data_IF_121496868186
#
_entry.id   IF_121496868186
#
_cell.length_a   1.000
_cell.length_b   1.000
_cell.length_c   1.000
_cell.angle_alpha   90.00
_cell.angle_beta   90.00
_cell.angle_gamma   90.00
#
_symmetry.space_group_name_H-M   'P 1'
#
loop_
_entity.id
_entity.type
_entity.pdbx_description
1 polymer ?
#
# COMPACT_ATOMS: atom_id res chain seq x y z
N UNK A 1 -9.33 -10.54 10.09
CA UNK A 1 -8.94 -9.56 9.90
C UNK A 1 -10.38 -9.05 10.09
N UNK A 2 -10.37 -8.00 10.47
CA UNK A 2 -11.83 -6.89 10.59
C UNK A 2 -11.65 -5.57 9.34
N UNK A 3 -13.24 -5.62 8.94
CA UNK A 3 -13.62 -4.54 7.68
C UNK A 3 -13.07 -3.58 7.78
N UNK A 4 -11.87 -2.68 7.31
CA UNK A 4 -11.87 -0.89 7.39
C UNK A 4 -13.19 -0.32 6.86
N UNK A 5 -13.93 0.83 7.20
CA UNK A 5 -14.77 1.52 6.19
C UNK A 5 -13.70 2.35 5.03
N UNK A 6 -14.32 2.40 4.25
CA UNK A 6 -13.96 3.18 2.52
C UNK A 6 -14.32 3.68 2.15
N UNK A 7 -15.34 4.49 2.84
CA UNK A 7 -16.92 4.88 2.15
C UNK A 7 -16.55 6.63 1.61
N UNK A 8 -15.30 6.47 1.26
CA UNK A 8 -14.61 7.70 0.60
C UNK A 8 -13.96 8.25 -0.94
N UNK A 9 -14.58 8.05 -1.85
CA UNK A 9 -14.01 7.99 -3.20
C UNK A 9 -13.12 9.15 -3.72
N UNK A 10 -13.46 10.53 -2.95
CA UNK A 10 -12.62 11.81 -2.86
C UNK A 10 -11.32 11.48 -1.47
N UNK A 11 -10.43 11.51 -1.45
CA UNK A 11 -8.93 12.39 -0.37
C UNK A 11 -8.28 12.98 -0.58
N UNK A 12 -8.07 13.45 0.94
CA UNK A 12 -7.34 14.53 0.63
C UNK A 12 -5.79 13.86 0.22
N UNK A 13 -4.92 14.69 -0.54
CA UNK A 13 -3.39 14.55 -1.00
C UNK A 13 -2.57 14.37 0.33
N UNK A 14 -2.54 14.65 1.26
CA UNK A 14 -2.28 14.86 2.83
C UNK A 14 -2.60 13.02 3.54
N UNK A 15 -3.33 12.60 3.36
CA UNK A 15 -3.79 11.43 3.88
C UNK A 15 -3.89 10.24 2.21
N UNK A 16 -3.58 10.92 1.09
CA UNK A 16 -3.36 9.48 0.33
C UNK A 16 -2.06 9.37 -0.21
N UNK A 17 -1.37 10.25 0.42
CA UNK A 17 0.26 10.50 0.02
C UNK A 17 1.16 10.98 1.14
N UNK A 18 0.54 12.18 1.78
CA UNK A 18 1.85 12.75 2.82
C UNK A 18 1.90 11.72 4.23
N UNK A 19 0.75 11.11 4.77
CA UNK A 19 1.10 10.47 5.75
C UNK A 19 1.42 9.28 5.39
N UNK A 20 1.59 8.57 4.46
CA UNK A 20 1.86 7.64 4.19
C UNK A 20 3.55 7.41 3.83
N UNK A 21 4.34 8.82 4.30
CA UNK A 21 5.94 9.31 3.90
C UNK A 21 6.17 9.47 2.24
N UNK A 22 4.83 9.63 1.33
CA UNK A 22 5.13 10.13 -0.22
C UNK A 22 5.32 11.23 -0.01
N UNK A 23 6.89 11.44 -0.74
CA UNK A 23 7.31 13.28 -1.02
C UNK A 23 6.43 13.70 -1.55
N UNK A 24 6.37 15.20 -1.66
CA UNK A 24 5.36 15.81 -2.66
C UNK A 24 6.24 15.96 -4.19
N UNK A 25 7.15 15.57 -4.25
CA UNK A 25 7.81 15.50 -5.75
C UNK A 25 7.61 14.22 -6.61
N UNK A 26 6.87 13.54 -5.15
CA UNK A 26 7.11 12.12 -6.25
C UNK A 26 6.43 11.58 -7.44
N UNK A 27 6.79 10.87 -8.35
CA UNK A 27 6.43 10.86 -10.22
C UNK A 27 4.81 10.31 -10.26
N UNK A 28 4.65 9.76 -8.77
CA UNK A 28 3.19 9.44 -8.60
C UNK A 28 2.06 10.23 -8.03
N UNK A 29 2.40 11.59 -8.03
CA UNK A 29 1.99 12.73 -8.30
C UNK A 29 2.74 14.11 -8.94
N UNK A 30 3.78 13.52 -9.77
CA UNK A 30 4.42 14.00 -11.09
C UNK A 30 5.68 13.88 -11.09
N UNK A 31 6.47 13.53 -12.48
CA UNK A 31 7.54 13.51 -13.05
C UNK A 31 8.97 13.65 -12.28
N UNK A 32 9.38 12.46 -12.04
CA UNK A 32 11.03 12.82 -11.58
C UNK A 32 11.58 12.21 -10.36
N UNK A 33 12.76 11.16 -10.16
CA UNK A 33 12.94 10.27 -9.32
C UNK A 33 14.28 10.67 -8.95
N UNK A 34 14.60 10.81 -7.32
CA UNK A 34 15.72 10.94 -6.85
C UNK A 34 15.93 10.06 -5.55
N UNK A 35 17.38 10.21 -5.42
CA UNK A 35 18.38 9.47 -4.06
C UNK A 35 17.96 9.82 -2.71
N UNK A 36 18.10 8.91 -1.93
CA UNK A 36 17.52 9.60 -0.39
C UNK A 36 18.84 9.29 -0.17
N UNK A 37 18.53 10.44 1.60
CA UNK A 37 20.13 10.11 2.37
C UNK A 37 19.44 10.59 3.34
N UNK A 38 20.55 10.43 4.76
CA UNK A 38 19.87 10.42 6.01
C UNK A 38 19.43 11.83 6.20
N UNK A 39 18.19 11.66 6.77
CA UNK A 39 17.41 13.12 7.31
C UNK A 39 16.02 13.29 6.59
N UNK A 40 15.36 12.15 6.35
CA UNK A 40 13.82 12.97 6.12
C UNK A 40 14.19 13.19 4.39
N UNK A 41 13.51 13.46 3.29
CA UNK A 41 13.05 13.99 2.12
C UNK A 41 13.82 15.22 1.74
N UNK A 42 14.24 16.32 2.73
CA UNK A 42 14.95 17.40 2.81
C UNK A 42 14.38 18.80 1.99
N UNK A 43 13.26 18.66 1.55
CA UNK A 43 12.43 19.64 1.21
C UNK A 43 11.50 20.48 1.82
N UNK A 44 11.27 21.46 1.40
CA UNK A 44 9.96 21.99 2.20
C UNK A 44 8.67 21.90 1.77
N UNK A 45 7.86 20.90 3.00
CA UNK A 45 6.79 20.71 2.71
C UNK A 45 5.57 21.75 2.97
N UNK A 46 4.85 21.72 1.38
CA UNK A 46 4.04 22.53 1.51
C UNK A 46 2.45 22.16 1.87
N UNK A 47 1.72 22.83 2.93
CA UNK A 47 0.57 22.91 3.13
C UNK A 47 0.01 22.94 2.28
N UNK A 48 -0.55 23.71 1.24
CA UNK A 48 -1.49 23.78 0.16
C UNK A 48 -1.40 22.72 -0.78
N UNK A 49 -0.53 22.31 -1.14
CA UNK A 49 -0.34 20.78 -1.85
C UNK A 49 -1.01 19.61 -1.27
N UNK A 50 -0.97 19.63 0.44
CA UNK A 50 -1.79 18.57 1.10
C UNK A 50 -3.26 18.46 1.28
N UNK A 51 -3.57 19.79 1.55
CA UNK A 51 -4.98 20.24 1.13
C UNK A 51 -5.67 19.89 -0.23
N UNK A 52 -4.88 19.77 -1.23
CA UNK A 52 -5.62 19.24 -2.52
C UNK A 52 -6.55 18.32 -2.19
N UNK A 53 -7.66 18.27 -3.32
CA UNK A 53 -8.87 17.02 -3.07
C UNK A 53 -8.10 16.65 -4.75
N UNK A 54 -8.21 14.73 -4.59
CA UNK A 54 -8.12 13.95 -5.36
C UNK A 54 -8.96 12.85 -5.21
N UNK A 55 -8.93 11.60 -6.47
CA UNK A 55 -10.07 10.46 -6.25
C UNK A 55 -8.72 9.65 -6.19
N UNK A 56 -8.94 9.19 -4.66
CA UNK A 56 -8.38 8.10 -3.97
C UNK A 56 -7.53 6.80 -4.68
N UNK A 57 -6.12 7.27 -4.89
CA UNK A 57 -5.32 6.19 -5.69
C UNK A 57 -4.95 4.68 -5.09
N UNK A 58 -5.05 4.47 -4.26
CA UNK A 58 -4.68 3.32 -3.45
C UNK A 58 -5.82 2.96 -2.32
N UNK A 59 -6.01 1.90 -1.68
CA UNK A 59 -6.83 1.85 -0.82
C UNK A 59 -6.00 2.23 0.76
N UNK A 60 -4.50 2.14 0.71
CA UNK A 60 -3.29 2.26 1.40
C UNK A 60 -3.80 3.95 2.40
N UNK A 61 -4.50 4.71 1.80
CA UNK A 61 -4.86 6.15 2.68
C UNK A 61 -6.14 5.64 3.42
N UNK A 62 -6.83 4.32 3.39
CA UNK A 62 -8.00 4.52 4.07
C UNK A 62 -7.18 3.31 5.39
N UNK A 63 -6.17 2.70 5.09
CA UNK A 63 -4.93 2.12 6.41
C UNK A 63 -4.61 3.53 7.17
N UNK A 64 -3.73 4.40 6.40
CA UNK A 64 -3.26 5.06 7.31
C UNK A 64 -4.24 6.11 8.24
N UNK A 65 -5.53 5.96 7.90
CA UNK A 65 -6.51 6.55 8.40
C UNK A 65 -7.11 5.51 9.64
N UNK A 66 -7.12 4.14 9.67
CA UNK A 66 -7.34 3.27 10.12
C UNK A 66 -6.46 2.88 11.41
N UNK A 67 -4.81 3.24 10.62
CA UNK A 67 -3.95 3.21 12.09
C UNK A 67 -3.75 4.27 12.54
N UNK A 68 -4.15 5.65 12.21
CA UNK A 68 -4.34 7.06 12.90
C UNK A 68 -5.00 6.65 14.14
N UNK A 69 -5.97 6.27 14.04
CA UNK A 69 -7.60 6.14 14.62
C UNK A 69 -6.66 4.69 15.79
N UNK A 70 -6.85 3.90 15.51
CA UNK A 70 -5.66 2.98 16.86
C UNK A 70 -4.57 3.57 17.01
N UNK A 71 -3.88 4.67 16.52
CA UNK A 71 -2.58 5.15 17.73
C UNK A 71 -2.94 5.90 18.35
N UNK A 72 -4.42 6.55 18.26
CA UNK A 72 -4.65 7.50 19.30
C UNK A 72 -5.88 6.87 20.25
N UNK A 73 -6.15 5.30 20.46
CA UNK A 73 -6.25 4.73 21.87
C UNK A 73 -5.88 5.08 22.75
N UNK A 74 -5.83 5.12 23.74
CA UNK A 74 -5.30 5.44 25.42
C UNK A 74 -4.56 3.94 25.56
N UNK A 75 -4.74 2.65 24.76
CA UNK A 75 -4.06 1.53 25.00
C UNK A 75 -3.47 1.12 23.53
N UNK A 76 -2.86 0.40 23.24
CA UNK A 76 -2.09 0.27 21.86
C UNK A 76 -3.09 -1.85 22.42
N UNK A 77 -3.45 -2.22 21.07
CA UNK A 77 -4.38 -3.43 21.09
C UNK A 77 -3.98 -3.87 19.47
N UNK A 78 -3.69 -5.03 19.30
CA UNK A 78 -2.73 -5.88 18.22
C UNK A 78 -4.52 -6.01 17.20
N UNK A 79 -4.10 -5.69 16.00
CA UNK A 79 -5.37 -5.41 15.03
C UNK A 79 -4.95 -5.98 13.73
N UNK A 80 -5.84 -6.66 12.96
CA UNK A 80 -5.71 -7.04 11.77
C UNK A 80 -6.87 -6.71 10.69
N UNK A 81 -6.45 -5.62 9.95
CA UNK A 81 -7.75 -4.83 9.25
C UNK A 81 -7.54 -5.03 7.56
N UNK A 82 -8.71 -5.38 6.89
CA UNK A 82 -8.82 -5.61 5.28
C UNK A 82 -9.39 -4.32 5.15
N UNK A 83 -9.28 -4.37 3.35
CA UNK A 83 -10.78 -3.25 2.69
C UNK A 83 -10.37 -4.13 1.59
N UNK A 84 -11.27 -3.94 1.15
CA UNK A 84 -12.10 -4.10 -1.17
C UNK A 84 -12.67 -2.78 -1.00
N UNK A 85 -12.61 -2.15 -2.35
CA UNK A 85 -12.71 -0.97 -2.86
C UNK A 85 -12.28 -0.50 -3.98
N UNK A 86 -12.72 0.68 -4.32
CA UNK A 86 -12.62 0.69 -6.16
C UNK A 86 -11.49 1.78 -5.84
N UNK A 87 -10.45 2.39 -6.58
CA UNK A 87 -9.82 3.24 -6.43
C UNK A 87 -8.95 4.21 -7.77
N UNK A 88 -9.16 4.87 -8.15
CA UNK A 88 -8.85 5.75 -9.55
C UNK A 88 -7.66 5.96 -10.13
N UNK A 89 -7.25 5.58 -11.12
CA UNK A 89 -5.82 6.05 -11.65
C UNK A 89 -5.61 6.60 -13.05
N UNK A 90 -4.49 7.98 -13.06
CA UNK A 90 -5.14 8.93 -14.19
C UNK A 90 -4.21 8.09 -15.07
N UNK A 91 -3.98 7.02 -15.78
CA UNK A 91 -3.02 6.18 -16.25
C UNK A 91 -3.88 5.87 -17.93
N UNK A 92 -2.84 6.01 -18.94
CA UNK A 92 -3.19 5.70 -20.66
C UNK A 92 -4.12 4.29 -19.94
N UNK A 93 -5.24 4.44 -20.74
CA UNK A 93 -6.44 3.42 -20.93
C UNK A 93 -6.09 2.35 -22.05
N UNK A 94 -5.26 1.31 -21.71
CA UNK A 94 -5.07 0.40 -22.59
C UNK A 94 -5.84 -1.25 -22.25
N UNK A 95 -5.51 -1.99 -23.05
CA UNK A 95 -6.62 -3.30 -23.23
C UNK A 95 -6.35 -3.95 -21.57
N UNK A 96 -5.41 -3.45 -20.55
CA UNK A 96 -5.12 -3.97 -19.55
C UNK A 96 -5.04 -2.96 -18.52
N UNK A 97 -5.20 -1.60 -18.60
CA UNK A 97 -5.20 -0.67 -17.28
C UNK A 97 -6.26 0.09 -17.82
N UNK A 98 -7.50 -0.22 -16.75
CA UNK A 98 -8.38 0.25 -16.61
C UNK A 98 -8.52 1.82 -15.56
N UNK A 99 -9.24 3.00 -15.81
CA UNK A 99 -9.08 4.24 -15.11
C UNK A 99 -8.93 4.21 -13.89
N UNK A 100 -10.27 3.08 -13.47
CA UNK A 100 -10.82 2.59 -12.13
C UNK A 100 -10.85 1.42 -11.97
N UNK A 101 -10.51 0.48 -10.56
CA UNK A 101 -10.35 -0.80 -10.79
C UNK A 101 -10.84 -1.14 -8.96
N UNK A 102 -10.84 -2.56 -8.42
CA UNK A 102 -11.07 -2.86 -7.01
C UNK A 102 -9.48 -3.26 -6.50
N UNK A 103 -9.10 -2.43 -5.84
CA UNK A 103 -7.90 -2.96 -5.03
C UNK A 103 -8.28 -3.43 -3.54
N UNK A 104 -7.69 -4.85 -3.25
CA UNK A 104 -7.82 -5.40 -1.86
C UNK A 104 -6.41 -5.38 -1.11
N UNK A 105 -6.63 -4.79 -0.02
CA UNK A 105 -5.58 -4.55 0.86
C UNK A 105 -5.52 -5.24 2.51
N UNK A 106 -4.20 -5.82 2.95
CA UNK A 106 -4.46 -6.10 4.22
C UNK A 106 -3.28 -5.33 5.22
N UNK A 107 -3.60 -5.11 6.73
CA UNK A 107 -2.50 -4.62 7.35
C UNK A 107 -3.04 -5.54 8.34
N UNK A 108 -1.51 -5.57 9.21
CA UNK A 108 -1.40 -5.88 10.63
C UNK A 108 -0.31 -5.25 11.64
N UNK A 109 -0.95 -5.13 12.68
CA UNK A 109 -0.25 -4.35 13.25
C UNK A 109 -0.04 -4.90 14.67
N UNK A 110 0.88 -5.22 14.95
CA UNK A 110 1.35 -5.72 16.31
C UNK A 110 2.84 -5.77 16.82
N UNK A 111 3.62 -5.70 18.37
CA UNK A 111 4.72 -5.65 18.25
C UNK A 111 5.44 -6.82 18.28
N UNK A 112 6.65 -6.54 17.40
CA UNK A 112 7.66 -7.35 16.93
C UNK A 112 7.49 -7.97 15.90
N UNK A 113 6.57 -7.48 15.03
CA UNK A 113 6.29 -7.95 14.04
C UNK A 113 7.46 -8.48 12.84
N UNK A 114 7.97 -9.16 11.92
CA UNK A 114 9.16 -9.39 11.13
C UNK A 114 8.54 -9.56 9.64
N UNK A 115 9.60 -9.61 8.65
CA UNK A 115 9.47 -9.96 7.50
C UNK A 115 9.05 -11.16 7.36
N UNK A 116 9.28 -12.11 7.73
CA UNK A 116 8.74 -13.54 7.94
C UNK A 116 7.08 -13.46 8.59
N UNK A 117 6.68 -12.72 9.28
CA UNK A 117 5.70 -12.59 9.98
C UNK A 117 4.50 -12.27 8.38
N UNK A 118 4.76 -11.53 7.72
CA UNK A 118 4.45 -10.72 6.17
C UNK A 118 4.26 -11.74 5.41
N UNK A 119 5.86 -12.87 5.18
CA UNK A 119 5.46 -14.03 4.29
C UNK A 119 4.44 -14.66 4.63
N UNK A 120 4.52 -14.94 5.64
CA UNK A 120 3.53 -16.05 6.59
C UNK A 120 2.14 -15.94 5.97
N UNK A 121 1.79 -14.82 6.66
CA UNK A 121 0.63 -14.29 6.52
C UNK A 121 -0.01 -14.19 4.84
N UNK A 122 0.93 -13.63 3.85
CA UNK A 122 0.49 -13.69 2.55
C UNK A 122 0.87 -15.47 1.69
N UNK A 123 1.50 -16.58 2.76
CA UNK A 123 1.44 -17.83 2.22
C UNK A 123 0.09 -18.40 2.59
N UNK A 124 -0.17 -18.05 3.52
CA UNK A 124 -2.03 -18.44 4.41
C UNK A 124 -2.80 -17.60 3.55
N UNK A 125 -3.00 -16.44 3.14
CA UNK A 125 -3.75 -15.89 2.22
C UNK A 125 -4.23 -16.62 0.72
N UNK A 126 -2.78 -16.41 0.36
CA UNK A 126 -2.55 -17.42 -1.16
C UNK A 126 -3.46 -18.87 -1.63
N UNK A 127 -2.72 -19.50 -0.07
CA UNK A 127 -2.95 -20.93 -0.22
C UNK A 127 -4.14 -21.08 -0.24
N UNK A 128 -5.53 -20.14 0.60
CA UNK A 128 -6.72 -20.47 1.18
C UNK A 128 -7.64 -19.56 -0.66
N UNK A 129 -6.96 -19.24 -1.64
CA UNK A 129 -6.92 -19.22 -2.92
C UNK A 129 -6.35 -19.73 -4.00
N UNK A 130 -6.12 -20.92 -3.53
CA UNK A 130 -5.38 -22.04 -4.09
C UNK A 130 -4.59 -22.00 -4.68
N UNK A 131 -3.74 -20.46 -4.94
CA UNK A 131 -2.16 -20.37 -4.85
C UNK A 131 -1.06 -21.11 -4.33
N UNK A 132 -0.26 -21.94 -4.37
CA UNK A 132 0.73 -22.63 -3.33
C UNK A 132 1.99 -22.23 -3.67
N UNK A 133 2.29 -22.11 -5.08
CA UNK A 133 3.76 -21.78 -5.36
C UNK A 133 3.93 -20.83 -5.11
N UNK A 134 4.54 -20.04 -4.07
CA UNK A 134 4.77 -18.74 -4.32
C UNK A 134 6.62 -18.17 -3.97
N UNK A 135 6.35 -17.22 -4.73
CA UNK A 135 8.41 -16.63 -4.58
C UNK A 135 7.64 -15.01 -4.43
N UNK A 136 8.76 -14.35 -3.60
CA UNK A 136 9.08 -13.28 -2.55
C UNK A 136 10.37 -12.66 -3.63
N UNK A 137 10.18 -11.21 -3.84
CA UNK A 137 11.41 -10.45 -4.91
C UNK A 137 11.31 -9.10 -4.05
N UNK A 138 12.44 -8.82 -3.92
CA UNK A 138 12.35 -7.51 -3.08
C UNK A 138 12.01 -6.27 -4.35
N UNK A 139 11.32 -5.52 -3.50
CA UNK A 139 10.59 -4.31 -4.34
C UNK A 139 11.13 -3.16 -4.05
N UNK A 140 10.34 -1.60 -4.02
CA UNK A 140 10.77 -0.82 -3.27
C UNK A 140 9.26 0.01 -3.48
N UNK A 141 8.48 0.65 -2.32
CA UNK A 141 7.15 1.45 -1.83
C UNK A 141 7.98 2.40 -1.04
N UNK A 142 7.26 3.62 -1.25
CA UNK A 142 7.90 4.87 -0.30
C UNK A 142 7.87 4.70 0.79
N UNK A 143 6.16 4.04 1.13
CA UNK A 143 5.75 3.86 2.50
C UNK A 143 6.01 2.52 3.06
N UNK A 144 6.88 1.77 2.63
CA UNK A 144 7.42 0.35 3.25
C UNK A 144 9.06 -0.10 2.83
N UNK A 145 9.50 -0.61 4.28
CA UNK A 145 10.76 -0.82 4.24
C UNK A 145 10.93 -1.87 5.18
N UNK A 146 11.58 -3.07 4.87
CA UNK A 146 11.48 -3.51 3.58
C UNK A 146 10.11 -3.71 2.82
N UNK A 147 9.96 -3.58 1.79
CA UNK A 147 9.30 -4.14 0.65
C UNK A 147 9.27 -5.39 -0.11
N UNK A 148 7.91 -5.77 -0.79
CA UNK A 148 8.25 -7.43 -1.46
C UNK A 148 6.88 -7.16 -2.44
N UNK A 149 7.70 -7.80 -3.90
CA UNK A 149 6.51 -8.78 -4.69
C UNK A 149 6.15 -9.64 -4.00
N UNK A 150 5.02 -10.30 -4.50
CA UNK A 150 4.52 -11.85 -4.59
C UNK A 150 4.44 -12.18 -5.82
N UNK A 151 4.86 -13.23 -6.18
CA UNK A 151 5.14 -13.80 -7.67
C UNK A 151 4.49 -15.52 -7.44
N UNK A 152 3.61 -15.79 -8.54
CA UNK A 152 3.11 -17.49 -8.67
C UNK A 152 3.46 -17.86 -9.83
N UNK A 153 4.09 -18.83 -9.63
CA UNK A 153 3.77 -19.68 -11.54
C UNK A 153 2.92 -19.86 -11.93
N UNK A 154 2.31 -19.81 -12.91
CA UNK A 154 1.42 -19.92 -14.15
C UNK A 154 1.21 -20.83 -14.87
N UNK A 155 0.40 -22.14 -14.54
CA UNK A 155 0.52 -23.32 -15.31
C UNK A 155 0.13 -22.87 -16.61
N UNK A 156 -0.48 -22.36 -17.41
CA UNK A 156 -1.13 -21.67 -18.64
C UNK A 156 -0.08 -21.57 -18.89
N UNK A 157 0.58 -20.26 -18.85
CA UNK A 157 1.82 -19.14 -18.93
C UNK A 157 2.89 -20.23 -18.82
N UNK A 158 3.12 -21.07 -18.17
CA UNK A 158 4.72 -21.21 -17.92
C UNK A 158 5.41 -20.48 -17.78
N UNK A 159 5.42 -19.75 -17.25
CA UNK A 159 5.90 -18.19 -16.68
C UNK A 159 5.10 -17.73 -14.74
N UNK A 160 6.22 -17.05 -14.10
CA UNK A 160 6.24 -16.59 -12.76
C UNK A 160 5.29 -15.16 -13.44
N UNK A 161 4.12 -15.32 -12.48
CA UNK A 161 3.44 -13.80 -12.60
C UNK A 161 3.42 -13.32 -11.74
N UNK A 162 3.40 -12.00 -11.28
CA UNK A 162 2.95 -11.25 -9.94
C UNK A 162 1.62 -11.38 -9.75
N UNK A 163 1.25 -11.87 -8.29
CA UNK A 163 0.04 -11.91 -7.87
C UNK A 163 0.04 -10.74 -6.89
N UNK A 164 0.76 -9.98 -6.41
CA UNK A 164 0.22 -8.71 -5.57
C UNK A 164 1.71 -8.00 -4.84
N UNK A 165 1.34 -6.94 -4.57
CA UNK A 165 2.42 -6.30 -3.40
C UNK A 165 2.67 -6.17 -2.03
N UNK A 166 3.22 -5.98 -1.03
CA UNK A 166 3.78 -5.87 0.19
C UNK A 166 4.89 -5.53 0.63
N UNK A 167 4.90 -4.82 1.87
CA UNK A 167 5.86 -4.31 2.53
C UNK A 167 5.73 -4.00 4.27
N UNK A 168 6.65 -3.43 5.14
CA UNK A 168 6.58 -3.58 6.68
C UNK A 168 6.53 -1.70 6.13
N UNK A 169 5.27 -1.27 6.74
CA UNK A 169 5.05 0.41 7.34
C UNK A 169 6.51 1.23 7.89
N UNK A 170 6.91 1.84 6.78
CA UNK A 170 8.26 3.05 7.83
C UNK A 170 7.60 3.51 8.70
N UNK A 171 8.35 3.45 9.85
CA UNK A 171 8.37 4.11 11.12
C UNK A 171 8.24 5.57 11.32
#
# INVERSE_FOLDING_TARGET
>A
FTEMPTDNFVESSFWNFDALFQPQQHPARDQHDTFFLQGGYKYEWRLEEARKNLLRTHTTAASARALHRLARQEKFSPVKYFSIDRVFRNESLDATHLAEFHQVEGVVADRGLTLGHLMGTLRQFFTKLGITQLRFKPAYNPYTEPSMEVFSYHEGLKKWVEVGNSGIFRP
#
